data_IF_622627927702
#
_entry.id   IF_622627927702
#
_cell.length_a   1.000
_cell.length_b   1.000
_cell.length_c   1.000
_cell.angle_alpha   90.00
_cell.angle_beta   90.00
_cell.angle_gamma   90.00
#
_symmetry.space_group_name_H-M   'P 1'
#
loop_
_entity.id
_entity.type
_entity.pdbx_description
1 polymer ?
#
# COMPACT_ATOMS: atom_id res chain seq x y z
N UNK A 1 21.08 0.64 -1.41
CA UNK A 1 19.59 -0.06 -1.91
C UNK A 1 19.05 0.27 -0.71
N UNK A 2 17.64 0.80 -0.81
CA UNK A 2 17.02 0.74 0.25
C UNK A 2 15.90 -0.34 0.85
N UNK A 3 15.64 -0.72 1.78
CA UNK A 3 14.95 -1.35 2.74
C UNK A 3 13.52 -0.56 3.43
N UNK A 4 12.70 -0.96 3.59
CA UNK A 4 11.55 -0.02 4.34
C UNK A 4 11.21 -1.50 5.29
N UNK A 5 11.77 -1.77 6.62
CA UNK A 5 10.94 -2.90 7.69
C UNK A 5 10.31 -2.27 8.63
N UNK A 6 9.13 -2.77 8.51
CA UNK A 6 8.06 -2.63 9.98
C UNK A 6 8.63 -3.58 11.13
N UNK A 7 8.61 -2.60 12.45
CA UNK A 7 9.02 -3.11 13.75
C UNK A 7 7.94 -3.46 14.63
N UNK A 8 8.85 -4.59 15.31
CA UNK A 8 7.97 -4.98 16.32
C UNK A 8 8.96 -5.21 17.74
N UNK A 9 7.82 -4.89 18.85
CA UNK A 9 8.52 -5.20 19.99
C UNK A 9 8.57 -6.62 20.64
N UNK A 10 9.78 -7.49 20.46
CA UNK A 10 10.21 -8.96 20.66
C UNK A 10 8.89 -9.73 21.82
N UNK A 11 9.04 -9.09 22.73
CA UNK A 11 8.21 -9.98 24.06
C UNK A 11 6.93 -9.40 24.24
N UNK A 12 6.02 -8.02 23.71
CA UNK A 12 4.96 -7.55 23.92
C UNK A 12 4.18 -7.71 22.28
N UNK A 13 4.73 -8.29 21.21
CA UNK A 13 4.81 -7.98 20.05
C UNK A 13 3.67 -6.25 19.64
N UNK A 14 4.35 -5.90 20.17
CA UNK A 14 3.42 -4.24 19.88
C UNK A 14 3.70 -3.80 19.13
N UNK A 15 3.62 -2.81 17.63
CA UNK A 15 4.29 -2.46 16.82
C UNK A 15 5.04 -1.08 17.15
N UNK A 16 6.30 -0.74 16.56
CA UNK A 16 6.56 0.35 17.09
C UNK A 16 6.97 1.27 15.94
N UNK A 17 6.97 0.89 14.79
CA UNK A 17 6.71 1.74 13.87
C UNK A 17 7.24 1.27 12.28
N UNK A 18 8.60 2.08 12.18
CA UNK A 18 9.44 1.52 10.82
C UNK A 18 10.10 2.02 10.40
N UNK A 19 11.24 1.71 9.95
CA UNK A 19 12.59 1.96 9.91
C UNK A 19 13.26 2.51 7.92
N UNK A 20 14.04 2.83 7.78
CA UNK A 20 15.16 2.89 6.59
C UNK A 20 16.14 1.94 6.70
N UNK A 21 16.45 1.32 6.24
CA UNK A 21 17.77 0.61 6.27
C UNK A 21 18.65 0.83 4.54
N UNK A 22 20.14 0.90 4.88
CA UNK A 22 20.69 0.87 3.69
C UNK A 22 20.78 -0.90 3.61
N UNK A 23 20.54 -1.61 2.88
CA UNK A 23 20.33 -2.94 2.11
C UNK A 23 22.53 -3.00 2.40
N UNK A 24 23.25 -2.32 1.77
CA UNK A 24 24.30 -2.67 1.46
C UNK A 24 25.64 -2.56 3.02
N UNK A 25 24.50 -1.44 3.78
CA UNK A 25 26.18 -1.74 4.41
C UNK A 25 25.10 -1.64 6.04
N UNK A 26 24.12 -2.06 6.39
CA UNK A 26 23.26 -2.66 7.26
C UNK A 26 22.78 -1.13 8.47
N UNK A 27 22.97 -0.02 7.57
CA UNK A 27 22.82 0.79 8.47
C UNK A 27 22.20 1.86 8.41
N UNK A 28 21.08 2.13 9.61
CA UNK A 28 19.56 2.73 9.50
C UNK A 28 19.57 4.14 9.15
N UNK A 29 18.95 4.23 8.40
CA UNK A 29 18.90 5.75 7.54
C UNK A 29 18.20 6.65 8.26
N UNK A 30 16.89 6.43 8.75
CA UNK A 30 15.84 6.78 8.79
C UNK A 30 14.75 6.07 10.01
N UNK A 31 14.75 6.57 10.95
CA UNK A 31 13.29 5.88 11.35
C UNK A 31 12.06 7.03 11.61
N UNK A 32 11.18 5.66 11.16
CA UNK A 32 9.10 6.25 11.35
C UNK A 32 8.62 5.82 12.61
N UNK A 33 8.95 6.53 13.63
CA UNK A 33 7.89 5.79 14.90
C UNK A 33 6.81 6.51 14.92
N UNK A 34 5.62 5.65 14.94
CA UNK A 34 4.43 5.70 15.00
C UNK A 34 3.25 5.66 14.12
N UNK A 35 4.01 5.50 12.66
CA UNK A 35 3.55 5.04 11.80
C UNK A 35 3.49 3.32 11.95
N UNK A 36 2.82 2.41 12.03
CA UNK A 36 1.89 1.17 11.92
C UNK A 36 1.69 0.55 10.62
N UNK A 37 2.50 -0.57 10.50
CA UNK A 37 1.53 -1.37 9.61
C UNK A 37 2.90 -1.92 8.40
N UNK A 38 2.35 -2.65 7.74
CA UNK A 38 3.18 -2.86 6.21
C UNK A 38 3.48 -2.13 5.78
N UNK A 39 5.04 -1.73 5.36
CA UNK A 39 5.09 -0.94 3.66
C UNK A 39 5.07 -1.56 2.78
N UNK A 40 4.52 -0.95 1.98
CA UNK A 40 3.96 -1.32 0.20
C UNK A 40 5.42 -0.15 -0.45
N UNK A 41 6.08 -0.86 -1.44
CA UNK A 41 7.31 0.27 -1.88
C UNK A 41 6.36 -0.35 -3.91
N UNK A 42 6.19 0.81 -4.43
CA UNK A 42 6.11 0.94 -5.84
C UNK A 42 6.93 0.03 -6.38
N UNK A 43 7.37 -0.40 -7.69
CA UNK A 43 7.69 -1.05 -8.41
C UNK A 43 8.91 -0.48 -8.97
N UNK A 44 8.99 1.06 -8.88
CA UNK A 44 9.62 1.79 -9.37
C UNK A 44 10.78 1.93 -8.33
N UNK A 45 10.48 1.86 -6.99
CA UNK A 45 11.01 1.32 -5.95
C UNK A 45 11.68 3.31 -5.32
N UNK A 46 10.46 4.05 -6.35
CA UNK A 46 10.44 5.79 -5.36
C UNK A 46 9.41 6.31 -4.49
N UNK A 47 8.37 5.32 -4.24
CA UNK A 47 7.35 5.86 -3.32
C UNK A 47 6.67 4.50 -2.53
N UNK A 48 6.58 4.46 -1.17
CA UNK A 48 6.29 3.89 -0.15
C UNK A 48 4.87 4.56 0.39
N UNK A 49 3.73 2.92 0.33
CA UNK A 49 2.70 3.66 0.95
C UNK A 49 2.33 2.76 2.37
N UNK A 50 2.23 2.95 3.39
CA UNK A 50 1.64 2.30 4.37
C UNK A 50 0.12 2.40 4.92
N UNK A 51 -0.59 1.96 5.11
CA UNK A 51 -1.84 1.32 5.74
C UNK A 51 -1.95 1.63 6.97
N UNK A 52 -1.91 3.57 7.66
CA UNK A 52 -2.01 2.97 9.06
C UNK A 52 -3.59 3.04 9.19
N UNK A 53 -3.71 2.22 10.32
CA UNK A 53 -4.98 1.53 10.66
C UNK A 53 -5.44 2.16 12.26
N UNK A 54 -6.63 3.51 11.64
CA UNK A 54 -6.99 4.10 12.88
C UNK A 54 -8.34 3.51 13.66
N UNK A 55 -8.85 3.76 14.61
CA UNK A 55 -10.28 3.79 15.05
C UNK A 55 -11.20 4.27 14.24
N UNK A 56 -11.32 5.06 13.61
CA UNK A 56 -12.17 5.46 12.38
C UNK A 56 -11.92 5.45 11.28
N UNK A 57 -10.84 4.67 10.73
CA UNK A 57 -10.98 4.42 9.62
C UNK A 57 -9.84 3.98 9.10
N UNK A 58 -8.64 4.23 8.27
CA UNK A 58 -7.33 3.65 7.30
C UNK A 58 -6.93 4.97 6.57
N UNK A 59 -6.22 5.46 7.22
CA UNK A 59 -4.91 6.46 6.82
C UNK A 59 -4.12 6.13 5.80
N UNK A 60 -3.60 6.51 4.11
CA UNK A 60 -3.01 5.82 3.40
C UNK A 60 -1.99 6.74 3.59
N UNK A 61 -0.67 6.80 3.91
CA UNK A 61 0.30 7.61 4.22
C UNK A 61 1.70 7.27 3.21
N UNK A 62 1.59 8.30 2.25
CA UNK A 62 2.27 8.19 1.14
C UNK A 62 3.81 8.89 1.66
N UNK A 63 4.96 7.76 1.17
CA UNK A 63 6.26 9.03 1.18
C UNK A 63 7.26 8.54 0.11
N UNK A 64 7.94 9.46 -0.16
CA UNK A 64 8.88 9.32 -1.15
C UNK A 64 10.46 9.06 -0.56
N UNK A 65 11.15 7.36 -1.35
CA UNK A 65 12.28 6.95 -0.76
C UNK A 65 13.75 8.41 -1.59
N UNK A 66 14.11 8.77 -0.21
CA UNK A 66 15.38 9.82 -0.81
C UNK A 66 16.43 9.04 -0.10
N UNK A 67 17.71 9.92 -0.86
CA UNK A 67 19.00 9.34 0.12
C UNK A 67 19.30 9.59 1.36
N UNK A 68 18.35 10.87 2.06
CA UNK A 68 18.51 11.08 3.35
C UNK A 68 17.57 10.66 4.07
N UNK A 69 16.45 9.77 3.47
CA UNK A 69 15.71 9.13 4.24
C UNK A 69 13.89 8.72 3.64
N UNK A 70 13.32 8.53 4.17
CA UNK A 70 11.89 8.37 3.79
C UNK A 70 10.92 10.14 3.99
N UNK A 71 11.06 10.65 2.47
CA UNK A 71 9.78 11.88 2.98
C UNK A 71 8.56 11.98 2.77
N UNK A 72 8.05 12.28 4.27
CA UNK A 72 6.37 12.56 3.38
C UNK A 72 5.83 13.72 2.52
N UNK A 73 5.12 12.79 1.51
CA UNK A 73 4.46 13.42 0.50
C UNK A 73 2.93 14.04 0.74
N UNK A 74 2.42 13.16 1.25
CA UNK A 74 0.60 13.16 1.37
C UNK A 74 0.09 12.17 2.41
N UNK A 75 -0.95 12.03 2.96
CA UNK A 75 -1.65 11.23 3.65
C UNK A 75 -3.03 11.48 2.87
N UNK A 76 -4.05 10.18 2.60
CA UNK A 76 -5.42 10.12 2.19
C UNK A 76 -5.71 9.30 3.23
N UNK A 77 -6.85 9.90 3.98
CA UNK A 77 -7.87 9.11 4.67
C UNK A 77 -9.07 8.73 4.41
N UNK A 78 -9.08 7.50 4.83
CA UNK A 78 -10.65 6.91 4.03
C UNK A 78 -11.63 5.87 4.99
N UNK A 79 -12.59 6.17 5.02
CA UNK A 79 -13.12 5.37 6.06
C UNK A 79 -13.88 3.97 5.50
N UNK A 80 -13.21 3.40 4.27
CA UNK A 80 -13.12 2.22 3.85
C UNK A 80 -11.82 1.18 4.35
N UNK A 81 -12.65 0.08 4.62
CA UNK A 81 -11.83 -0.90 5.93
C UNK A 81 -10.85 -1.72 4.30
N UNK A 82 -9.29 -0.61 4.17
CA UNK A 82 -8.91 -1.54 3.15
C UNK A 82 -8.37 -2.97 3.29
N UNK A 83 -8.57 -3.83 2.74
CA UNK A 83 -8.37 -5.14 2.36
C UNK A 83 -6.40 -5.07 1.76
N UNK A 84 -6.51 -4.96 0.95
CA UNK A 84 -5.45 -5.23 -0.06
C UNK A 84 -5.08 -4.24 -0.97
N UNK A 85 -3.70 -3.83 -1.14
CA UNK A 85 -3.82 -2.80 -2.40
C UNK A 85 -2.61 -3.39 -3.05
N UNK A 86 -2.45 -2.51 -5.01
CA UNK A 86 -1.93 -2.96 -5.36
C UNK A 86 -1.30 -1.92 -6.15
N UNK A 87 -0.27 -1.78 -6.85
CA UNK A 87 0.74 -0.64 -7.61
C UNK A 87 0.26 -0.91 -9.47
N UNK A 88 0.18 0.18 -10.22
CA UNK A 88 -0.47 -0.25 -11.88
C UNK A 88 0.22 1.13 -11.83
N UNK A 89 0.82 0.94 -13.50
CA UNK A 89 1.67 1.94 -14.02
C UNK A 89 0.60 3.24 -14.84
N UNK A 90 0.95 4.26 -13.93
CA UNK A 90 0.43 4.89 -14.69
C UNK A 90 0.25 5.92 -15.81
N UNK A 91 -1.35 6.55 -16.51
CA UNK A 91 -1.59 6.14 -18.12
C UNK A 91 -0.83 7.73 -18.24
N UNK A 92 -1.03 8.42 -17.06
CA UNK A 92 -0.39 9.77 -17.66
C UNK A 92 0.34 10.63 -17.04
N UNK A 93 1.18 9.75 -15.44
CA UNK A 93 2.62 9.86 -15.83
C UNK A 93 3.49 8.49 -15.79
N UNK A 94 4.80 9.02 -15.53
CA UNK A 94 5.61 8.28 -15.55
C UNK A 94 6.12 7.24 -14.49
N UNK A 95 5.01 7.16 -13.33
CA UNK A 95 5.15 6.22 -12.05
C UNK A 95 3.95 5.40 -12.31
N UNK A 96 3.41 4.95 -11.05
CA UNK A 96 2.57 4.68 -10.57
C UNK A 96 1.57 4.82 -10.02
N UNK A 97 0.28 4.35 -10.02
CA UNK A 97 -1.07 5.00 -9.35
C UNK A 97 -1.19 3.17 -8.47
N UNK A 98 -1.89 3.50 -7.76
CA UNK A 98 -2.15 2.80 -6.56
C UNK A 98 -3.96 2.17 -6.57
N UNK A 99 -3.92 1.05 -6.31
CA UNK A 99 -5.59 0.51 -6.14
C UNK A 99 -5.42 -0.07 -4.87
N UNK A 100 -7.17 0.00 -4.36
CA UNK A 100 -7.16 -0.68 -2.73
C UNK A 100 -8.30 -1.30 -2.66
N UNK A 101 -8.35 -2.46 -2.37
CA UNK A 101 -9.65 -2.95 -2.31
C UNK A 101 -10.19 -2.79 -0.97
N UNK A 102 -11.86 -2.75 -1.21
CA UNK A 102 -12.43 -2.71 0.21
C UNK A 102 -12.47 -4.20 0.80
N UNK A 103 -12.58 -4.24 2.47
CA UNK A 103 -13.09 -5.73 2.59
C UNK A 103 -14.78 -5.66 2.45
N UNK A 104 -15.29 -4.96 2.93
CA UNK A 104 -17.24 -4.77 3.53
C UNK A 104 -17.63 -4.50 2.26
N UNK A 105 -17.26 -3.43 1.61
CA UNK A 105 -17.67 -2.95 0.28
C UNK A 105 -17.38 -3.39 -0.89
N UNK A 106 -18.25 -3.58 -2.34
CA UNK A 106 -17.56 -3.81 -3.22
C UNK A 106 -16.83 -2.26 -4.29
N UNK A 107 -15.86 -1.84 -3.13
CA UNK A 107 -15.85 -0.43 -4.03
C UNK A 107 -14.03 -0.92 -3.96
N UNK A 108 -13.60 -0.18 -4.81
CA UNK A 108 -12.19 0.09 -5.03
C UNK A 108 -11.74 1.72 -4.70
N UNK A 109 -10.84 2.31 -4.10
CA UNK A 109 -10.01 3.40 -4.31
C UNK A 109 -9.02 3.17 -5.04
N UNK A 110 -9.25 4.50 -5.70
CA UNK A 110 -7.78 4.71 -7.04
C UNK A 110 -7.62 6.07 -6.20
N UNK A 111 -6.09 5.59 -6.49
CA UNK A 111 -5.03 6.93 -5.61
C UNK A 111 -3.92 7.56 -6.92
N UNK A 112 -3.47 8.40 -6.95
CA UNK A 112 -3.10 9.01 -8.12
C UNK A 112 -1.54 9.40 -7.25
N UNK A 113 -0.47 8.82 -7.18
CA UNK A 113 0.57 9.08 -6.16
C UNK A 113 1.63 9.87 -6.66
N UNK A 114 1.19 10.83 -7.68
CA UNK A 114 2.17 11.85 -8.09
C UNK A 114 0.92 12.94 -7.56
N UNK A 115 -0.05 13.28 -7.29
CA UNK A 115 -1.39 14.54 -7.49
C UNK A 115 -1.74 14.19 -5.85
N UNK A 116 -1.91 13.23 -5.27
CA UNK A 116 -2.23 12.70 -4.44
C UNK A 116 -4.09 12.59 -4.34
N UNK A 117 -4.22 12.74 -5.75
CA UNK A 117 -5.81 12.84 -5.84
C UNK A 117 -6.72 11.16 -5.86
N UNK A 118 -7.61 11.45 -4.66
CA UNK A 118 -8.22 9.92 -4.59
C UNK A 118 -9.77 9.86 -5.06
N UNK A 119 -10.06 8.82 -5.84
CA UNK A 119 -11.27 8.69 -6.25
C UNK A 119 -11.88 7.35 -5.57
N UNK A 120 -13.04 6.84 -5.25
CA UNK A 120 -13.86 5.86 -4.71
C UNK A 120 -14.62 5.72 -6.74
N UNK A 121 -14.12 4.04 -6.76
CA UNK A 121 -14.53 4.07 -7.82
C UNK A 121 -15.25 3.12 -7.89
N UNK A 122 -15.93 2.42 -8.74
CA UNK A 122 -16.94 1.16 -8.70
C UNK A 122 -16.54 1.26 -9.97
N UNK A 123 -15.60 0.07 -10.49
CA UNK A 123 -15.46 -0.67 -11.85
C UNK A 123 -15.48 -1.89 -11.81
N UNK A 124 -16.57 -2.80 -12.55
CA UNK A 124 -16.08 -4.12 -12.55
C UNK A 124 -15.40 -4.60 -13.12
N UNK A 125 -14.82 -3.78 -14.48
CA UNK A 125 -13.54 -4.29 -15.41
C UNK A 125 -12.11 -3.96 -14.53
N UNK A 126 -12.44 -3.07 -13.87
CA UNK A 126 -11.05 -2.80 -13.12
C UNK A 126 -10.81 -4.44 -12.18
N UNK A 127 -11.94 -4.87 -11.34
CA UNK A 127 -12.07 -5.91 -10.48
C UNK A 127 -11.55 -7.07 -11.22
N UNK A 128 -12.08 -7.80 -12.74
CA UNK A 128 -11.16 -8.48 -13.69
C UNK A 128 -9.88 -8.78 -13.76
N UNK A 129 -9.03 -6.79 -13.75
CA UNK A 129 -8.14 -6.91 -13.85
C UNK A 129 -7.10 -7.05 -12.64
N UNK A 130 -7.50 -6.68 -10.85
CA UNK A 130 -7.15 -6.88 -10.16
C UNK A 130 -6.86 -8.46 -9.48
N UNK A 131 -8.23 -8.81 -9.81
CA UNK A 131 -8.65 -10.51 -9.32
C UNK A 131 -7.59 -11.38 -9.82
N UNK A 132 -7.41 -11.04 -11.32
CA UNK A 132 -6.47 -12.06 -12.20
C UNK A 132 -4.96 -12.01 -11.96
N UNK A 133 -4.74 -10.71 -11.25
CA UNK A 133 -3.62 -10.30 -10.78
C UNK A 133 -2.99 -11.09 -9.18
N UNK A 134 -4.26 -10.59 -8.45
CA UNK A 134 -4.39 -11.28 -6.96
C UNK A 134 -4.37 -13.24 -7.18
N UNK A 135 -4.63 -13.79 -8.10
CA UNK A 135 -4.84 -15.07 -8.54
C UNK A 135 -3.33 -15.56 -8.50
N UNK A 136 -2.35 -14.40 -9.11
CA UNK A 136 -1.20 -15.15 -9.59
C UNK A 136 0.02 -15.23 -7.79
N UNK A 137 -0.70 -14.68 -6.95
CA UNK A 137 0.31 -14.44 -5.97
C UNK A 137 -0.38 -15.31 -4.44
N UNK A 138 -1.03 -15.77 -4.58
CA UNK A 138 -1.67 -17.11 -4.26
C UNK A 138 -2.43 -18.62 -5.14
N UNK A 139 -1.46 -19.18 -4.60
CA UNK A 139 -1.61 -20.65 -5.56
C UNK A 139 -2.56 -21.30 -4.10
N UNK A 140 -3.76 -21.91 -4.67
CA UNK A 140 -5.19 -22.11 -3.80
C UNK A 140 -6.00 -21.45 -3.05
N UNK A 141 -7.05 -20.80 -3.97
CA UNK A 141 -8.19 -20.98 -3.69
C UNK A 141 -9.00 -21.39 -4.93
N UNK A 142 -10.13 -22.04 -4.24
CA UNK A 142 -11.48 -23.02 -5.03
C UNK A 142 -11.96 -21.44 -5.51
N UNK A 143 -12.36 -21.24 -6.70
CA UNK A 143 -13.43 -20.10 -6.87
C UNK A 143 -14.81 -21.15 -6.29
N UNK A 144 -15.70 -20.47 -5.94
CA UNK A 144 -16.85 -20.99 -6.32
C UNK A 144 -17.62 -20.38 -7.39
N UNK A 145 -18.22 -21.03 -8.11
CA UNK A 145 -18.95 -20.77 -9.81
C UNK A 145 -19.63 -19.70 -9.55
N UNK A 146 -19.20 -18.38 -10.46
CA UNK A 146 -20.33 -17.81 -10.59
C UNK A 146 -21.08 -18.15 -12.02
N UNK A 147 -22.13 -18.49 -11.89
CA UNK A 147 -22.87 -18.43 -12.92
C UNK A 147 -23.44 -17.14 -13.98
N UNK A 148 -23.41 -16.90 -14.92
CA UNK A 148 -23.83 -15.50 -15.45
C UNK A 148 -25.14 -16.10 -15.67
N UNK A 149 -26.11 -15.88 -15.45
CA UNK A 149 -27.83 -15.01 -16.09
C UNK A 149 -27.95 -13.66 -15.69
#
# INVERSE_FOLDING_TARGET
GFVVVECWEPVTSRPMGQILLDYLTDTVVSHKLGLYGRPHVSPNSRTVVTLDRGRDGVTLVVQEVKESGLKFLFDVKTTLNISDITFYPSQTTHGYDLYASATDKEDILFLNLVSGENYDVIQIIIIIIIINRFQSVTETFILPSFSLF
#
